data_IF_773320262241
#
_entry.id   IF_773320262241
#
_cell.length_a   1.000
_cell.length_b   1.000
_cell.length_c   1.000
_cell.angle_alpha   90.00
_cell.angle_beta   90.00
_cell.angle_gamma   90.00
#
_symmetry.space_group_name_H-M   'P 1'
#
loop_
_entity.id
_entity.type
_entity.pdbx_description
1 polymer ?
#
# COMPACT_ATOMS: atom_id res chain seq x y z
N UNK A 1 -0.84 6.72 2.83
CA UNK A 1 -1.56 6.81 0.87
C UNK A 1 -1.61 8.32 1.27
N UNK A 2 -0.53 9.09 0.48
CA UNK A 2 -0.94 10.41 0.11
C UNK A 2 -1.91 10.07 -1.63
N UNK A 3 -3.29 10.28 -1.48
CA UNK A 3 -3.81 9.95 -2.96
C UNK A 3 -3.88 11.74 -2.85
N UNK A 4 -3.32 12.02 -3.72
CA UNK A 4 -3.24 13.58 -4.25
C UNK A 4 -3.96 13.55 -5.23
N UNK A 5 -5.31 14.08 -4.83
CA UNK A 5 -6.34 13.95 -5.86
C UNK A 5 -5.87 15.28 -6.67
N UNK A 6 -5.22 15.52 -7.92
CA UNK A 6 -5.53 16.30 -9.07
C UNK A 6 -4.90 15.69 -10.59
N UNK A 7 -5.75 14.78 -10.78
CA UNK A 7 -5.84 14.30 -12.54
C UNK A 7 -7.14 14.62 -12.67
N UNK A 8 -8.17 15.14 -12.65
CA UNK A 8 -8.99 15.24 -14.06
C UNK A 8 -9.71 14.56 -14.28
N UNK A 9 -10.09 13.61 -14.24
CA UNK A 9 -11.76 12.47 -14.23
C UNK A 9 -12.57 12.45 -12.77
N UNK A 10 -13.33 13.08 -12.79
CA UNK A 10 -14.25 12.96 -12.20
C UNK A 10 -14.92 11.63 -12.76
N UNK A 11 -14.82 10.64 -11.89
CA UNK A 11 -16.08 9.39 -12.68
C UNK A 11 -16.92 9.36 -12.21
N UNK A 12 -18.16 9.28 -12.68
CA UNK A 12 -19.13 9.35 -12.52
C UNK A 12 -19.88 8.26 -11.48
N UNK A 13 -19.26 7.03 -12.10
CA UNK A 13 -19.55 6.14 -11.59
C UNK A 13 -18.05 5.18 -10.89
N UNK A 14 -18.19 4.87 -9.74
CA UNK A 14 -17.15 3.97 -9.08
C UNK A 14 -17.05 4.58 -7.37
N UNK A 15 -16.81 4.10 -6.35
CA UNK A 15 -16.30 4.28 -4.99
C UNK A 15 -16.00 5.63 -4.99
N UNK A 16 -16.89 6.29 -3.80
CA UNK A 16 -16.70 8.19 -3.59
C UNK A 16 -15.66 7.80 -2.15
N UNK A 17 -14.60 8.56 -2.15
CA UNK A 17 -14.24 8.61 -0.70
C UNK A 17 -15.29 9.75 0.14
N UNK A 18 -15.28 9.13 1.27
CA UNK A 18 -16.27 9.43 2.70
C UNK A 18 -15.60 10.97 3.09
N UNK A 19 -14.74 10.62 3.51
CA UNK A 19 -13.92 12.00 3.69
C UNK A 19 -13.30 13.03 3.11
N UNK A 20 -12.67 13.98 3.35
CA UNK A 20 -12.06 15.00 2.28
C UNK A 20 -10.39 14.67 2.80
N UNK A 21 -9.31 15.13 1.47
CA UNK A 21 -8.50 14.87 1.46
C UNK A 21 -7.73 15.84 2.94
N UNK A 22 -6.90 15.38 3.36
CA UNK A 22 -6.66 16.57 4.55
C UNK A 22 -5.44 17.38 3.97
N UNK A 23 -4.56 16.50 2.47
CA UNK A 23 -3.56 18.03 2.03
C UNK A 23 -4.08 17.60 0.62
N UNK A 24 -3.39 18.93 -0.54
CA UNK A 24 -3.97 19.12 -1.82
C UNK A 24 -2.72 18.93 -2.45
N UNK A 25 -2.41 19.08 -3.51
CA UNK A 25 -1.26 18.86 -4.54
C UNK A 25 -0.16 20.38 -4.02
N UNK A 26 -0.96 21.21 -3.98
CA UNK A 26 -0.54 22.54 -3.63
C UNK A 26 0.42 22.53 -2.23
N UNK A 27 -0.07 21.45 -1.29
CA UNK A 27 0.55 21.84 0.23
C UNK A 27 2.03 20.73 0.05
N UNK A 28 1.75 19.78 -0.96
CA UNK A 28 3.53 19.77 -1.20
C UNK A 28 4.56 20.00 -1.24
N UNK A 29 5.77 20.11 -0.56
CA UNK A 29 6.74 20.63 -0.30
C UNK A 29 7.50 20.60 -2.25
N UNK A 30 8.19 22.41 -2.67
CA UNK A 30 8.46 22.31 -3.92
C UNK A 30 9.83 21.16 -4.02
N UNK A 31 10.44 20.74 -3.19
CA UNK A 31 11.32 19.77 -3.20
C UNK A 31 11.22 18.80 -3.19
N UNK A 32 10.02 18.19 -3.82
CA UNK A 32 9.67 16.30 -3.71
C UNK A 32 10.40 15.85 -4.42
N UNK A 33 11.26 14.60 -4.06
CA UNK A 33 12.19 13.97 -4.87
C UNK A 33 11.64 12.71 -5.63
N UNK A 34 10.64 12.00 -5.00
CA UNK A 34 10.10 11.07 -5.12
C UNK A 34 8.44 10.90 -4.59
N UNK A 35 7.82 9.89 -5.85
CA UNK A 35 6.50 9.50 -5.53
C UNK A 35 6.90 7.98 -5.50
N UNK A 36 5.79 7.14 -4.05
CA UNK A 36 6.11 5.66 -4.55
C UNK A 36 4.53 5.38 -4.60
N UNK A 37 4.52 4.38 -6.06
CA UNK A 37 2.76 3.86 -6.40
C UNK A 37 3.15 2.38 -6.44
N UNK A 38 2.56 1.45 -5.17
CA UNK A 38 2.46 0.10 -4.97
C UNK A 38 2.16 -0.58 -6.09
N UNK A 39 0.97 -0.29 -6.97
CA UNK A 39 0.28 -1.32 -7.75
C UNK A 39 -0.59 -0.32 -8.59
N UNK A 40 -1.36 -0.71 -10.02
CA UNK A 40 -1.99 0.16 -10.58
C UNK A 40 -3.58 0.04 -10.37
N UNK A 41 -4.48 0.08 -9.32
CA UNK A 41 -5.83 0.08 -8.99
C UNK A 41 -5.81 1.81 -8.50
N UNK A 42 -7.29 1.73 -9.05
CA UNK A 42 -7.78 3.53 -9.21
C UNK A 42 -7.54 3.72 -7.45
N UNK A 43 -7.88 3.36 -6.94
CA UNK A 43 -7.28 3.78 -5.27
C UNK A 43 -6.10 3.96 -4.98
N UNK A 44 -4.83 3.35 -5.75
CA UNK A 44 -3.70 3.68 -5.12
C UNK A 44 -3.24 4.27 -6.87
N UNK A 45 -3.64 4.58 -7.64
CA UNK A 45 -3.23 5.26 -9.29
C UNK A 45 -4.44 5.56 -9.85
N UNK A 46 -4.16 7.27 -9.45
CA UNK A 46 -5.76 7.94 -10.40
C UNK A 46 -5.35 7.89 -11.71
N UNK A 47 -4.80 6.95 -12.75
CA UNK A 47 -4.56 7.26 -14.13
C UNK A 47 -5.48 6.46 -15.57
N UNK A 48 -5.43 7.17 -16.73
CA UNK A 48 -6.32 5.76 -17.23
C UNK A 48 -5.83 4.57 -17.96
N UNK A 49 -4.41 4.49 -17.46
CA UNK A 49 -3.87 2.68 -17.53
C UNK A 49 -3.97 2.05 -16.13
N UNK A 50 -4.73 2.17 -15.71
CA UNK A 50 -4.73 1.34 -13.88
C UNK A 50 -5.71 -0.09 -14.71
N UNK A 51 -6.10 -0.60 -13.71
CA UNK A 51 -6.26 -2.50 -14.28
C UNK A 51 -7.55 -2.96 -14.75
N UNK A 52 -8.03 -1.64 -15.48
CA UNK A 52 -9.91 -1.85 -16.12
C UNK A 52 -10.05 -2.34 -17.23
N UNK A 53 -8.98 -2.98 -18.35
CA UNK A 53 -9.15 -3.01 -19.57
C UNK A 53 -8.95 -4.40 -19.41
N UNK A 54 -9.87 -5.33 -19.65
CA UNK A 54 -10.50 -6.72 -19.13
C UNK A 54 -8.91 -8.01 -20.14
N UNK A 55 -8.28 -6.90 -20.95
CA UNK A 55 -7.14 -7.40 -21.82
C UNK A 55 -5.38 -6.94 -21.05
N UNK A 56 -5.38 -6.00 -19.90
CA UNK A 56 -4.36 -5.50 -19.10
C UNK A 56 -4.16 -6.12 -17.47
N UNK A 57 -5.07 -7.30 -17.24
CA UNK A 57 -4.95 -7.76 -15.86
C UNK A 57 -2.86 -8.40 -15.84
N UNK A 58 -2.43 -8.23 -14.75
CA UNK A 58 -0.89 -8.30 -14.72
C UNK A 58 -0.14 -8.03 -15.35
N UNK A 59 -0.51 -6.96 -16.43
CA UNK A 59 1.24 -6.35 -16.66
C UNK A 59 1.70 -5.27 -15.99
N UNK A 60 1.67 -5.30 -14.94
CA UNK A 60 2.22 -4.40 -14.18
C UNK A 60 2.86 -5.44 -13.06
N UNK A 61 3.86 -5.23 -12.22
CA UNK A 61 4.67 -5.75 -11.08
C UNK A 61 3.30 -5.33 -9.98
N UNK A 62 3.61 -5.38 -9.04
CA UNK A 62 2.69 -4.94 -7.26
C UNK A 62 3.79 -5.32 -6.75
N UNK A 63 3.83 -4.77 -5.46
CA UNK A 63 4.96 -5.18 -3.97
C UNK A 63 4.95 -3.60 -3.44
N UNK A 64 5.48 -3.83 -2.38
CA UNK A 64 5.77 -2.45 -0.81
C UNK A 64 7.02 -2.60 -1.27
N UNK A 65 7.48 -0.69 -0.75
CA UNK A 65 8.60 -0.51 -0.99
C UNK A 65 9.51 -0.03 0.73
N UNK A 66 10.86 -0.37 0.53
CA UNK A 66 11.77 -0.31 1.57
C UNK A 66 12.60 1.28 1.24
N UNK A 67 12.40 2.22 2.27
CA UNK A 67 13.40 3.43 1.93
C UNK A 67 14.21 3.55 3.41
N UNK A 68 15.37 3.85 3.34
CA UNK A 68 16.16 3.73 4.35
C UNK A 68 17.44 4.92 4.09
N UNK A 69 17.67 5.26 5.86
CA UNK A 69 18.51 6.33 5.61
C UNK A 69 19.77 5.95 6.62
N UNK A 70 20.63 6.28 7.07
CA UNK A 70 22.20 5.51 7.69
C UNK A 70 21.27 5.41 9.18
N UNK A 71 19.75 5.59 9.93
CA UNK A 71 19.55 5.41 11.27
C UNK A 71 17.73 4.94 11.11
N UNK A 72 17.20 5.39 9.89
CA UNK A 72 15.86 4.92 9.77
C UNK A 72 15.69 4.19 8.69
N UNK A 73 14.75 3.36 8.79
CA UNK A 73 14.55 2.37 8.38
C UNK A 73 13.28 2.29 8.20
N UNK A 74 12.08 2.55 6.65
CA UNK A 74 10.70 2.61 6.59
C UNK A 74 10.59 1.46 5.96
N UNK A 75 8.86 1.22 5.84
CA UNK A 75 8.61 -0.16 5.08
C UNK A 75 7.12 -0.03 4.40
N UNK A 76 6.93 -0.21 3.82
CA UNK A 76 5.72 0.48 3.01
C UNK A 76 4.82 -1.12 2.42
N UNK A 77 4.06 -1.98 2.74
CA UNK A 77 3.79 -2.88 2.41
C UNK A 77 3.21 -2.96 0.98
N UNK A 78 2.46 -2.02 0.96
CA UNK A 78 0.92 -2.19 -0.14
C UNK A 78 -0.14 -3.08 0.06
N UNK A 79 -0.59 -3.11 -0.73
CA UNK A 79 -2.22 -4.58 -1.02
C UNK A 79 -1.20 -5.45 -1.25
N UNK A 80 -1.61 -6.27 0.19
CA UNK A 80 -1.40 -7.63 -0.30
C UNK A 80 -2.15 -8.77 0.99
N UNK A 81 -1.86 -9.80 0.63
CA UNK A 81 -2.57 -11.14 1.42
C UNK A 81 -1.44 -11.44 2.16
N UNK A 82 -1.91 -12.57 3.36
CA UNK A 82 -0.69 -13.06 3.97
C UNK A 82 -0.37 -14.55 3.80
N UNK A 83 0.46 -15.35 3.80
CA UNK A 83 0.29 -16.88 3.59
C UNK A 83 1.58 -17.54 4.92
N UNK A 84 0.72 -17.97 5.73
CA UNK A 84 1.44 -18.59 7.05
C UNK A 84 2.55 -19.37 6.72
N UNK A 85 2.33 -20.48 5.74
CA UNK A 85 3.77 -21.09 5.64
C UNK A 85 4.63 -20.74 5.24
N UNK A 86 4.67 -19.49 4.25
CA UNK A 86 6.07 -19.45 3.59
C UNK A 86 5.38 -17.81 3.53
N UNK A 87 5.99 -16.28 4.18
CA UNK A 87 5.59 -15.63 4.54
C UNK A 87 7.24 -14.70 4.24
N UNK A 88 6.51 -14.24 2.78
CA UNK A 88 7.78 -13.12 2.26
C UNK A 88 8.11 -12.10 3.51
N UNK A 89 7.30 -11.91 4.00
CA UNK A 89 7.70 -10.67 5.09
C UNK A 89 8.76 -11.32 6.44
N UNK A 90 8.62 -12.00 6.80
CA UNK A 90 9.57 -12.74 7.67
C UNK A 90 10.97 -12.48 6.29
N UNK A 91 11.34 -13.54 5.44
CA UNK A 91 12.17 -13.10 4.61
C UNK A 91 12.71 -11.53 4.88
N UNK A 92 11.83 -10.73 4.22
CA UNK A 92 12.56 -9.31 4.23
C UNK A 92 12.93 -8.89 5.39
N UNK A 93 11.92 -9.39 6.93
CA UNK A 93 12.57 -8.95 8.08
C UNK A 93 13.62 -9.32 8.55
N UNK A 94 14.16 -10.97 8.10
CA UNK A 94 15.27 -11.13 8.44
C UNK A 94 16.31 -10.30 8.03
N UNK A 95 16.09 -10.13 6.84
CA UNK A 95 17.65 -10.05 5.54
C UNK A 95 17.71 -8.59 5.25
N UNK A 96 16.10 -7.95 5.06
CA UNK A 96 16.69 -6.63 5.02
C UNK A 96 16.36 -5.40 6.42
N UNK A 97 15.14 -5.85 6.88
CA UNK A 97 14.45 -4.81 7.60
C UNK A 97 14.30 -5.10 9.18
N UNK A 98 15.00 -4.33 9.84
CA UNK A 98 14.29 -4.34 11.57
C UNK A 98 14.27 -3.26 11.12
N UNK A 99 12.65 -2.87 10.92
CA UNK A 99 11.72 -1.17 10.65
C UNK A 99 11.83 -0.78 12.15
N UNK A 100 11.95 0.69 11.54
CA UNK A 100 11.67 1.41 12.69
C UNK A 100 9.85 1.93 12.89
N UNK A 101 9.59 1.66 11.78
CA UNK A 101 8.65 1.91 11.11
C UNK A 101 7.59 1.52 10.06
N UNK A 102 6.38 1.01 9.95
CA UNK A 102 6.10 -0.10 8.95
C UNK A 102 4.76 0.79 8.47
N UNK A 103 4.35 0.76 7.57
CA UNK A 103 2.73 1.41 6.98
C UNK A 103 2.33 -0.56 6.19
N UNK A 104 1.46 -0.55 7.21
CA UNK A 104 0.35 -1.61 6.79
C UNK A 104 -0.56 -1.71 6.44
N UNK A 105 -1.70 -2.51 5.70
CA UNK A 105 -3.37 -2.25 4.97
C UNK A 105 -3.61 -2.89 6.58
N UNK A 106 -4.92 -2.57 7.07
CA UNK A 106 -5.78 -3.38 7.94
C UNK A 106 -7.50 -3.31 7.22
N UNK A 107 -7.40 -2.31 5.91
CA UNK A 107 -8.96 -2.53 5.14
C UNK A 107 -9.18 -3.41 3.95
N UNK A 108 -10.62 -3.34 3.84
CA UNK A 108 -11.33 -4.27 2.73
C UNK A 108 -10.97 -5.32 2.52
N UNK A 109 -10.61 -6.29 3.55
CA UNK A 109 -10.65 -7.61 3.78
C UNK A 109 -11.63 -8.30 3.24
N UNK A 110 -12.86 -7.76 3.66
CA UNK A 110 -13.93 -9.07 3.62
C UNK A 110 -14.69 -8.92 2.88
N UNK A 111 -15.68 -9.66 1.97
CA UNK A 111 -15.33 -11.27 2.21
C UNK A 111 -14.62 -12.08 2.42
N UNK A 112 -13.70 -12.73 3.65
CA UNK A 112 -12.43 -13.38 3.44
C UNK A 112 -12.12 -14.80 2.47
N UNK A 113 -13.37 -15.08 2.06
CA UNK A 113 -12.76 -16.20 0.47
C UNK A 113 -12.41 -15.63 -0.59
N UNK A 114 -12.97 -14.35 -0.95
CA UNK A 114 -13.00 -13.37 -1.94
C UNK A 114 -11.23 -12.88 -1.70
N UNK A 115 -11.32 -11.92 -0.70
CA UNK A 115 -10.29 -10.89 -0.14
C UNK A 115 -9.10 -11.22 0.60
N UNK A 116 -8.87 -12.46 0.80
CA UNK A 116 -7.86 -13.10 1.32
C UNK A 116 -6.36 -13.64 0.90
N UNK A 117 -6.25 -13.56 -0.76
CA UNK A 117 -4.98 -13.40 -1.84
C UNK A 117 -5.02 -12.25 -1.89
N UNK A 118 -5.80 -10.80 -1.67
CA UNK A 118 -4.83 -9.81 -2.02
C UNK A 118 -4.81 -8.71 -0.98
N UNK A 119 -5.91 -8.94 0.50
CA UNK A 119 -5.72 -8.13 1.55
C UNK A 119 -5.91 -8.59 2.59
N UNK A 120 -4.85 -8.60 3.67
CA UNK A 120 -5.14 -8.64 4.91
C UNK A 120 -6.02 -8.41 5.79
N UNK A 121 -6.57 -9.32 6.82
CA UNK A 121 -7.24 -8.80 7.94
C UNK A 121 -6.75 -7.62 8.83
N UNK A 122 -6.41 -7.52 10.05
CA UNK A 122 -6.06 -7.24 10.98
C UNK A 122 -5.43 -7.56 11.75
N UNK A 123 -5.56 -9.43 11.79
CA UNK A 123 -4.41 -10.02 12.82
C UNK A 123 -3.78 -10.35 11.83
N UNK A 124 -3.77 -10.56 10.35
CA UNK A 124 -2.77 -10.63 9.42
C UNK A 124 -1.36 -9.56 9.20
N UNK A 125 -2.44 -8.56 9.41
CA UNK A 125 -1.70 -7.40 9.41
C UNK A 125 -0.42 -6.99 10.77
N UNK A 126 -1.30 -7.02 11.84
CA UNK A 126 0.33 -7.56 12.97
C UNK A 126 1.43 -8.82 13.00
N UNK A 127 0.55 -9.84 11.99
CA UNK A 127 1.40 -10.75 11.80
C UNK A 127 2.62 -10.23 11.07
N UNK A 128 2.22 -9.40 9.80
CA UNK A 128 3.19 -8.79 9.07
C UNK A 128 4.46 -7.92 9.78
N UNK A 129 3.88 -7.03 10.98
CA UNK A 129 4.48 -6.23 11.70
C UNK A 129 5.36 -7.05 12.55
N UNK A 130 5.41 -7.61 12.98
CA UNK A 130 6.49 -9.04 13.88
C UNK A 130 7.02 -9.19 12.87
N UNK A 131 6.43 -10.22 11.49
CA UNK A 131 7.44 -10.66 10.78
C UNK A 131 8.55 -10.04 9.92
N UNK A 132 8.37 -8.25 9.69
CA UNK A 132 9.01 -7.50 9.36
C UNK A 132 9.75 -6.91 10.76
N UNK A 133 9.65 -7.31 11.70
CA UNK A 133 10.63 -7.05 12.51
C UNK A 133 10.42 -5.22 12.93
N UNK A 134 9.35 -4.67 13.02
CA UNK A 134 8.80 -3.37 12.83
C UNK A 134 8.76 -3.21 14.23
N UNK A 135 9.45 -1.75 14.83
CA UNK A 135 9.37 -1.73 16.44
C UNK A 135 7.99 -1.09 16.32
N UNK A 136 6.72 -0.17 15.00
CA UNK A 136 5.87 1.01 14.87
C UNK A 136 5.35 1.03 13.88
N UNK A 137 3.75 0.91 13.86
CA UNK A 137 3.12 0.91 12.50
C UNK A 137 1.92 1.84 12.70
N UNK A 138 2.10 2.10 11.32
CA UNK A 138 0.47 2.97 11.25
C UNK A 138 -0.06 2.24 10.42
N UNK A 139 -1.58 1.96 10.79
CA UNK A 139 -2.50 1.35 9.40
C UNK A 139 -2.68 2.13 8.54
N UNK A 140 -2.79 1.84 7.38
CA UNK A 140 -3.40 2.15 5.97
C UNK A 140 -4.66 1.22 5.22
N UNK A 141 -5.32 1.89 3.96
CA UNK A 141 -6.15 1.30 3.51
C UNK A 141 -7.47 2.06 3.25
#
# INVERSE_FOLDING_TARGET
MIIVNDAGITLSIGPKRFGESVLTINDLPDDLYAILISHNQFDHLNYSSSRHSAFNLNKSLWGGFAAWDAIHKFYFAGDTGYTHNISIFRHIGKKYISCYLSAIPIGAYESRWMMKAQHVSPDEAVQIHIDVQSKKSIDIH
#
